data_IF_682828127244
#
_entry.id   IF_682828127244
#
_cell.length_a   1.000
_cell.length_b   1.000
_cell.length_c   1.000
_cell.angle_alpha   90.00
_cell.angle_beta   90.00
_cell.angle_gamma   90.00
#
_symmetry.space_group_name_H-M   'P 1'
#
loop_
_entity.id
_entity.type
_entity.pdbx_description
1 polymer ?
#
# COMPACT_ATOMS: atom_id res chain seq x y z
N UNK A 1 -11.16 45.75 -64.55
CA UNK A 1 -10.24 46.31 -63.46
C UNK A 1 -10.59 45.20 -62.09
N UNK A 2 -10.30 43.74 -62.36
CA UNK A 2 -10.97 42.88 -61.35
C UNK A 2 -9.83 43.06 -59.74
N UNK A 3 -10.47 43.53 -58.63
CA UNK A 3 -9.66 43.61 -57.63
C UNK A 3 -9.95 42.22 -57.22
N UNK A 4 -8.74 42.03 -56.50
CA UNK A 4 -8.90 40.11 -56.03
C UNK A 4 -8.78 41.31 -54.31
N UNK A 5 -9.35 40.71 -53.55
CA UNK A 5 -9.82 40.59 -52.08
C UNK A 5 -9.11 39.52 -51.56
N UNK A 6 -8.13 39.73 -51.43
CA UNK A 6 -7.31 38.75 -50.14
C UNK A 6 -7.99 39.27 -49.05
N UNK A 7 -8.42 38.25 -48.81
CA UNK A 7 -8.58 37.51 -47.27
C UNK A 7 -7.79 37.14 -46.37
N UNK A 8 -7.47 38.05 -45.22
CA UNK A 8 -6.30 37.58 -44.72
C UNK A 8 -7.24 36.68 -43.64
N UNK A 9 -6.51 35.46 -44.01
CA UNK A 9 -6.91 34.32 -42.71
C UNK A 9 -7.03 34.55 -41.29
N UNK A 10 -7.73 35.22 -40.82
CA UNK A 10 -7.49 35.93 -39.39
C UNK A 10 -6.60 34.38 -38.77
N UNK A 11 -5.57 34.23 -38.20
CA UNK A 11 -5.25 32.79 -37.22
C UNK A 11 -6.00 32.97 -36.14
N UNK A 12 -6.84 31.89 -35.86
CA UNK A 12 -7.60 31.87 -35.00
C UNK A 12 -6.91 31.19 -33.85
N UNK A 13 -6.68 32.25 -32.86
CA UNK A 13 -6.04 32.59 -31.72
C UNK A 13 -5.74 31.00 -30.85
N UNK A 14 -5.46 29.87 -30.81
CA UNK A 14 -5.06 28.77 -29.50
C UNK A 14 -6.26 29.12 -28.22
N UNK A 15 -6.76 28.59 -27.59
CA UNK A 15 -7.10 29.14 -26.36
C UNK A 15 -6.19 28.39 -25.49
N UNK A 16 -6.05 29.04 -24.46
CA UNK A 16 -4.87 28.77 -23.51
C UNK A 16 -5.59 27.36 -22.41
N UNK A 17 -5.26 26.67 -22.37
CA UNK A 17 -5.32 25.68 -21.06
C UNK A 17 -4.38 26.23 -20.08
N UNK A 18 -5.32 26.76 -18.78
CA UNK A 18 -4.25 27.60 -17.28
C UNK A 18 -4.81 26.64 -16.85
N UNK A 19 -5.49 25.84 -16.53
CA UNK A 19 -5.76 24.43 -15.05
C UNK A 19 -6.25 23.38 -15.49
N UNK A 20 -5.68 22.04 -14.94
CA UNK A 20 -6.22 20.82 -15.53
C UNK A 20 -6.99 20.50 -13.74
N UNK A 21 -8.05 19.44 -13.97
CA UNK A 21 -8.31 19.31 -12.49
C UNK A 21 -8.79 17.58 -12.82
N UNK A 22 -8.32 16.82 -11.99
CA UNK A 22 -8.59 15.22 -12.02
C UNK A 22 -9.18 14.62 -10.37
N UNK A 23 -9.88 13.69 -10.89
CA UNK A 23 -10.22 12.99 -9.32
C UNK A 23 -9.67 11.11 -9.65
N UNK A 24 -9.31 10.90 -8.48
CA UNK A 24 -8.99 9.65 -8.34
C UNK A 24 -9.47 8.71 -7.51
N UNK A 25 -10.16 7.75 -8.17
CA UNK A 25 -10.57 6.57 -7.09
C UNK A 25 -10.06 5.35 -7.38
N UNK A 26 -10.19 4.40 -6.24
CA UNK A 26 -9.64 3.26 -6.43
C UNK A 26 -7.71 2.90 -5.46
N UNK A 27 -6.94 3.85 -5.16
CA UNK A 27 -6.60 3.72 -4.70
C UNK A 27 -6.09 4.04 -2.99
N UNK A 28 -6.30 2.64 -2.92
CA UNK A 28 -6.41 1.99 -1.50
C UNK A 28 -5.90 1.01 -1.26
N UNK A 29 -5.14 0.77 0.31
CA UNK A 29 -4.41 -0.27 0.73
C UNK A 29 -5.11 -1.42 0.08
N UNK A 30 -4.09 -2.77 -0.55
CA UNK A 30 -4.64 -3.85 -0.84
C UNK A 30 -6.02 -4.00 -1.65
N UNK A 31 -6.09 -2.70 -2.77
CA UNK A 31 -6.77 -2.32 -3.97
C UNK A 31 -5.86 -3.12 -4.82
N UNK A 32 -6.52 -3.49 -5.97
CA UNK A 32 -6.11 -4.06 -7.38
C UNK A 32 -5.69 -2.65 -8.15
N UNK A 33 -4.33 -2.59 -8.62
CA UNK A 33 -4.14 -1.29 -9.52
C UNK A 33 -4.96 -1.00 -10.46
N UNK A 34 -5.88 -2.38 -11.46
CA UNK A 34 -6.75 -1.79 -11.78
C UNK A 34 -8.25 -1.29 -11.81
N UNK A 35 -8.51 -1.40 -10.47
CA UNK A 35 -9.26 -0.52 -9.87
C UNK A 35 -9.10 0.97 -9.62
N UNK A 36 -7.92 1.61 -9.78
CA UNK A 36 -7.52 2.68 -10.14
C UNK A 36 -7.98 3.56 -11.09
N UNK A 37 -9.06 4.58 -10.82
CA UNK A 37 -9.51 5.38 -11.91
C UNK A 37 -9.39 6.73 -11.84
N UNK A 38 -9.05 7.32 -12.97
CA UNK A 38 -8.43 9.06 -13.23
C UNK A 38 -9.94 9.12 -13.97
N UNK A 39 -10.20 10.23 -13.80
CA UNK A 39 -11.34 11.22 -13.99
C UNK A 39 -11.00 12.70 -14.36
N UNK A 40 -11.00 13.27 -15.61
CA UNK A 40 -10.93 14.61 -15.86
C UNK A 40 -12.49 15.32 -15.54
N UNK A 41 -12.35 16.89 -14.82
CA UNK A 41 -13.42 17.34 -14.75
C UNK A 41 -13.74 17.63 -15.63
N UNK A 42 -15.38 18.02 -15.92
CA UNK A 42 -16.05 17.70 -17.46
C UNK A 42 -15.97 19.04 -18.14
N UNK A 43 -15.81 20.24 -17.00
CA UNK A 43 -14.97 21.82 -17.66
C UNK A 43 -14.07 21.61 -18.49
N UNK A 44 -13.05 20.77 -18.16
CA UNK A 44 -11.80 20.82 -18.82
C UNK A 44 -11.88 20.16 -20.27
N UNK A 45 -12.09 20.95 -21.17
CA UNK A 45 -12.95 20.29 -22.36
C UNK A 45 -11.59 20.55 -23.81
N UNK A 46 -10.90 21.22 -23.59
CA UNK A 46 -9.59 21.39 -24.60
C UNK A 46 -8.77 20.57 -24.71
N UNK A 47 -8.64 19.55 -23.72
CA UNK A 47 -7.88 18.08 -23.48
C UNK A 47 -8.66 16.68 -23.50
N UNK A 48 -7.36 16.01 -24.45
CA UNK A 48 -7.82 14.39 -24.04
C UNK A 48 -6.49 13.76 -23.40
N UNK A 49 -6.74 12.91 -22.57
CA UNK A 49 -6.03 11.69 -21.89
C UNK A 49 -6.22 10.62 -23.07
N UNK A 50 -4.58 10.73 -23.01
CA UNK A 50 -3.78 9.67 -24.35
C UNK A 50 -3.80 8.24 -23.80
N UNK A 51 -3.47 8.66 -22.44
CA UNK A 51 -2.71 7.03 -21.95
C UNK A 51 -2.77 7.28 -20.32
N UNK A 52 -2.73 6.47 -19.28
CA UNK A 52 -2.87 6.46 -17.92
C UNK A 52 -1.70 5.05 -17.71
N UNK A 53 -0.73 5.63 -16.86
CA UNK A 53 0.05 4.36 -16.25
C UNK A 53 0.02 4.26 -14.91
N UNK A 54 0.56 3.50 -14.05
CA UNK A 54 0.14 3.05 -12.88
C UNK A 54 2.15 2.60 -13.04
N UNK A 55 2.75 3.74 -11.91
CA UNK A 55 4.25 2.85 -11.95
C UNK A 55 4.43 3.03 -10.43
N UNK A 56 5.40 2.04 -10.05
CA UNK A 56 5.67 1.40 -8.62
C UNK A 56 7.33 1.38 -8.84
N UNK A 57 7.75 2.57 -7.38
CA UNK A 57 9.52 2.72 -7.46
C UNK A 57 10.17 1.90 -6.08
N UNK A 58 10.79 0.79 -6.57
CA UNK A 58 11.57 0.18 -5.47
C UNK A 58 12.70 0.40 -6.20
N UNK A 59 14.22 -0.54 -6.40
CA UNK A 59 15.45 -0.22 -6.95
C UNK A 59 15.07 -0.02 -8.26
N UNK A 60 14.34 0.12 -8.52
CA UNK A 60 13.86 1.11 -10.02
C UNK A 60 12.27 1.10 -10.44
N UNK A 61 11.97 1.66 -11.31
CA UNK A 61 10.82 2.34 -11.90
C UNK A 61 10.13 1.66 -12.59
N UNK A 62 8.63 0.85 -12.39
CA UNK A 62 8.37 -0.80 -12.96
C UNK A 62 6.95 -0.09 -13.19
N UNK A 63 6.23 -0.69 -14.53
CA UNK A 63 4.78 -0.70 -14.30
C UNK A 63 4.20 -2.03 -13.84
N UNK A 64 3.10 -1.08 -13.03
CA UNK A 64 2.22 -1.84 -11.89
C UNK A 64 1.55 -2.91 -12.97
N UNK A 65 1.53 -4.08 -12.76
CA UNK A 65 0.98 -5.30 -13.40
C UNK A 65 -1.07 -4.76 -12.59
N UNK A 66 -1.67 -4.90 -13.63
CA UNK A 66 -3.11 -4.47 -13.50
C UNK A 66 -3.95 -5.13 -12.56
N UNK A 67 -3.06 -6.85 -11.80
CA UNK A 67 -4.16 -7.51 -10.84
C UNK A 67 -3.14 -7.30 -9.39
N UNK A 68 -1.97 -6.40 -9.52
CA UNK A 68 -1.16 -6.56 -8.52
C UNK A 68 -2.15 -5.71 -7.13
N UNK A 69 -1.62 -5.92 -6.18
CA UNK A 69 -2.54 -4.79 -5.14
C UNK A 69 -0.85 -3.75 -4.86
N UNK A 70 -1.90 -2.59 -4.24
CA UNK A 70 -1.09 -1.69 -3.71
C UNK A 70 -0.51 -2.15 -2.02
N UNK A 71 0.01 -1.88 -1.92
CA UNK A 71 1.12 -2.41 -0.68
C UNK A 71 1.93 -1.67 0.15
N UNK A 72 1.83 -1.65 1.51
CA UNK A 72 2.55 -0.81 2.21
C UNK A 72 3.72 0.13 2.08
N UNK A 73 4.64 0.61 2.39
CA UNK A 73 5.83 1.21 2.48
C UNK A 73 6.34 1.25 0.45
N UNK A 74 5.43 0.66 -0.35
CA UNK A 74 5.40 1.34 -1.46
C UNK A 74 5.21 2.21 -2.23
N UNK A 75 5.94 3.25 -2.87
CA UNK A 75 5.93 4.62 -3.69
C UNK A 75 5.38 4.33 -5.01
N UNK A 76 3.84 4.48 -5.44
CA UNK A 76 3.23 4.79 -6.62
C UNK A 76 2.98 5.99 -7.12
N UNK A 77 3.04 6.19 -8.51
CA UNK A 77 3.01 7.26 -9.13
C UNK A 77 1.64 6.99 -10.33
N UNK A 78 0.79 7.77 -10.84
CA UNK A 78 0.16 7.67 -11.72
C UNK A 78 1.02 9.02 -12.78
N UNK A 79 1.31 7.82 -14.01
CA UNK A 79 1.85 8.94 -15.11
C UNK A 79 0.73 9.20 -16.20
N UNK A 80 -0.04 10.55 -16.66
CA UNK A 80 -0.83 10.94 -17.61
C UNK A 80 -0.57 11.13 -18.75
N UNK A 81 -0.56 10.56 -19.69
CA UNK A 81 -0.31 11.76 -20.90
C UNK A 81 -1.47 12.23 -21.85
N UNK A 82 -1.70 13.82 -21.69
CA UNK A 82 -2.62 14.32 -22.42
C UNK A 82 -1.72 14.98 -23.31
N UNK A 83 -3.19 15.48 -24.42
CA UNK A 83 -3.01 16.13 -25.16
C UNK A 83 -3.97 17.09 -25.79
N UNK A 84 -3.45 18.36 -25.95
CA UNK A 84 -4.34 19.87 -26.53
C UNK A 84 -4.86 19.12 -27.92
N UNK A 85 -6.51 19.48 -28.05
CA UNK A 85 -7.21 18.93 -29.12
C UNK A 85 -6.97 20.39 -29.85
N UNK A 86 -7.41 20.75 -30.94
CA UNK A 86 -7.52 21.38 -32.16
C UNK A 86 -8.02 22.83 -31.55
N UNK A 87 -7.29 24.21 -31.26
CA UNK A 87 -7.84 24.91 -31.11
C UNK A 87 -7.20 25.32 -29.83
N UNK A 88 -6.44 24.15 -29.29
CA UNK A 88 -6.34 24.60 -27.40
C UNK A 88 -4.94 24.57 -27.13
N UNK A 89 -4.03 25.08 -26.31
CA UNK A 89 -2.56 25.84 -26.25
C UNK A 89 -2.42 24.95 -24.84
N UNK A 90 -1.63 23.88 -24.58
CA UNK A 90 -1.12 23.16 -23.48
C UNK A 90 0.17 24.00 -23.03
N UNK A 91 0.81 24.59 -23.76
CA UNK A 91 1.98 25.14 -23.32
C UNK A 91 2.35 26.19 -22.45
N UNK A 92 1.39 26.80 -21.74
CA UNK A 92 1.07 27.63 -20.59
C UNK A 92 0.49 27.20 -19.30
N UNK A 93 0.57 25.32 -19.83
CA UNK A 93 -0.32 24.75 -18.50
C UNK A 93 0.94 24.57 -17.39
N UNK A 94 1.21 24.80 -16.50
CA UNK A 94 2.09 24.87 -14.90
C UNK A 94 2.22 23.37 -14.29
N UNK A 95 2.87 22.95 -13.32
CA UNK A 95 2.27 22.20 -12.73
C UNK A 95 1.44 22.60 -11.18
N UNK A 96 1.73 23.79 -10.90
CA UNK A 96 0.81 24.55 -9.60
C UNK A 96 -0.82 24.53 -10.22
N UNK A 97 -0.94 24.59 -11.50
CA UNK A 97 -2.76 24.57 -11.83
C UNK A 97 -2.74 23.32 -12.21
N UNK A 98 -2.45 21.99 -12.00
CA UNK A 98 -2.57 20.60 -12.11
C UNK A 98 -2.92 19.97 -10.47
N UNK A 99 -3.88 19.56 -10.69
CA UNK A 99 -4.64 19.53 -9.45
C UNK A 99 -5.43 17.80 -9.14
N UNK A 100 -5.15 17.16 -8.45
CA UNK A 100 -5.84 15.83 -8.20
C UNK A 100 -6.46 15.85 -6.75
N UNK A 101 -7.50 15.09 -7.43
CA UNK A 101 -8.11 14.95 -5.86
C UNK A 101 -8.30 13.27 -5.66
N UNK A 102 -9.04 12.73 -4.37
CA UNK A 102 -8.97 11.34 -3.78
C UNK A 102 -8.08 10.53 -3.46
N UNK A 103 -6.88 10.80 -3.81
CA UNK A 103 -6.17 10.43 -3.23
C UNK A 103 -4.71 11.03 -2.53
N UNK A 104 -4.26 11.01 -1.58
CA UNK A 104 -2.98 11.34 -0.67
C UNK A 104 -1.55 11.68 -1.82
N UNK A 105 -1.91 13.09 -2.41
CA UNK A 105 -1.19 13.04 -3.07
C UNK A 105 0.18 13.88 -2.55
N UNK A 106 1.95 13.36 -2.88
CA UNK A 106 2.97 13.77 -2.59
C UNK A 106 3.43 15.28 -2.78
N UNK A 107 3.29 14.68 -4.20
CA UNK A 107 3.96 15.59 -5.45
C UNK A 107 3.10 15.37 -6.65
N UNK A 108 3.27 16.36 -7.23
CA UNK A 108 2.66 16.69 -9.00
C UNK A 108 3.81 17.04 -10.01
N UNK A 109 4.26 16.63 -10.91
CA UNK A 109 5.03 16.62 -11.91
C UNK A 109 4.21 17.27 -13.27
N UNK A 110 5.09 17.80 -14.11
CA UNK A 110 4.35 18.29 -15.50
C UNK A 110 5.28 18.81 -16.12
N UNK A 111 5.52 17.77 -17.64
CA UNK A 111 6.75 17.81 -18.45
C UNK A 111 6.80 17.61 -19.33
N UNK A 112 7.28 18.11 -20.50
CA UNK A 112 7.05 17.73 -22.23
C UNK A 112 8.56 16.68 -22.10
N UNK A 113 8.06 15.66 -23.11
CA UNK A 113 9.34 14.78 -23.37
C UNK A 113 10.12 15.33 -24.75
N UNK A 114 11.34 15.46 -24.68
CA UNK A 114 12.24 16.07 -26.05
C UNK A 114 11.67 15.09 -27.03
N UNK A 115 11.33 15.89 -28.00
CA UNK A 115 11.04 15.23 -29.52
C UNK A 115 9.68 14.76 -29.74
N UNK A 116 8.70 14.86 -28.51
CA UNK A 116 7.15 15.08 -28.80
C UNK A 116 6.25 16.52 -28.86
N UNK A 117 5.11 16.41 -29.79
CA UNK A 117 4.54 17.05 -30.03
C UNK A 117 4.28 17.93 -29.14
N UNK A 118 4.59 19.57 -29.42
CA UNK A 118 4.46 20.85 -28.50
C UNK A 118 2.98 20.67 -27.73
N UNK A 119 2.03 20.22 -28.53
CA UNK A 119 0.42 19.90 -27.95
C UNK A 119 0.56 18.86 -26.85
N UNK A 120 1.56 18.36 -26.46
CA UNK A 120 1.41 16.73 -25.44
C UNK A 120 2.60 17.12 -24.43
N UNK A 121 2.01 16.99 -22.83
CA UNK A 121 2.32 17.21 -22.24
C UNK A 121 2.31 15.76 -20.92
N UNK A 122 3.00 15.09 -20.01
CA UNK A 122 2.79 14.26 -19.02
C UNK A 122 2.77 15.02 -18.04
N UNK A 123 2.00 14.12 -16.85
CA UNK A 123 1.43 15.14 -15.41
C UNK A 123 1.73 13.53 -14.73
N UNK A 124 2.54 13.81 -13.45
CA UNK A 124 2.37 12.69 -12.86
C UNK A 124 2.18 13.30 -11.56
N UNK A 125 1.50 12.26 -11.09
CA UNK A 125 1.15 12.33 -9.50
C UNK A 125 1.72 11.35 -8.82
N UNK A 126 2.53 11.88 -7.14
CA UNK A 126 3.17 10.76 -7.04
C UNK A 126 2.34 10.75 -5.39
N UNK A 127 2.08 9.40 -4.92
CA UNK A 127 1.78 9.47 -4.05
C UNK A 127 2.25 9.10 -2.85
N UNK A 128 1.72 9.33 -1.33
CA UNK A 128 1.86 8.37 -0.16
C UNK A 128 2.29 7.48 -0.11
N UNK A 129 3.15 7.00 0.64
CA UNK A 129 3.46 5.50 0.57
C UNK A 129 2.01 5.14 1.87
N UNK A 130 1.43 3.94 1.49
CA UNK A 130 0.53 3.23 2.56
C UNK A 130 1.09 2.85 3.51
N UNK A 131 0.76 2.58 5.17
CA UNK A 131 1.36 2.39 5.97
C UNK A 131 0.73 0.65 6.84
N UNK A 132 1.74 0.24 7.27
CA UNK A 132 0.99 -1.21 7.66
C UNK A 132 -0.28 -0.92 8.30
N UNK A 133 -1.42 -1.78 8.52
CA UNK A 133 -2.63 -1.97 9.00
C UNK A 133 -2.07 -3.32 10.28
N UNK A 134 -2.30 -2.60 11.45
CA UNK A 134 -1.71 -3.13 12.67
C UNK A 134 -2.45 -4.53 12.91
N UNK A 135 -1.56 -5.16 13.28
CA UNK A 135 -2.65 -6.69 13.65
C UNK A 135 -3.17 -6.31 14.81
N UNK A 136 -4.58 -6.90 15.04
CA UNK A 136 -5.39 -6.75 15.99
C UNK A 136 -5.98 -8.08 16.49
N UNK A 137 -6.53 -7.59 17.73
CA UNK A 137 -7.62 -8.91 18.22
C UNK A 137 -6.98 -10.23 18.21
N UNK A 138 -5.81 -10.55 18.91
CA UNK A 138 -5.30 -11.82 19.04
C UNK A 138 -5.38 -12.27 20.15
N UNK A 139 -6.40 -13.37 20.07
CA UNK A 139 -6.70 -14.24 21.30
C UNK A 139 -5.95 -16.11 20.63
N UNK A 140 -5.54 -16.61 22.23
CA UNK A 140 -5.52 -17.67 22.12
C UNK A 140 -5.82 -18.52 23.13
N UNK A 141 -6.62 -19.82 22.90
CA UNK A 141 -7.39 -20.20 24.09
C UNK A 141 -6.48 -21.48 23.88
N UNK A 142 -5.77 -22.18 24.93
CA UNK A 142 -5.60 -23.86 25.28
C UNK A 142 -5.90 -24.16 26.07
N UNK A 143 -6.22 -25.26 26.52
CA UNK A 143 -6.27 -25.75 27.67
C UNK A 143 -5.32 -25.79 28.51
N UNK A 144 -5.23 -25.26 30.15
CA UNK A 144 -5.09 -25.49 31.68
C UNK A 144 -3.62 -26.21 31.66
N UNK A 145 -2.34 -26.10 32.33
CA UNK A 145 -1.32 -27.59 32.52
C UNK A 145 -2.87 -28.09 33.41
N UNK A 146 -2.55 -29.43 33.46
CA UNK A 146 -2.88 -30.54 34.88
C UNK A 146 -2.08 -31.27 34.71
N UNK A 147 -1.65 -31.38 36.59
CA UNK A 147 -0.71 -31.57 37.12
C UNK A 147 -0.56 -33.45 36.68
N UNK A 148 0.63 -34.17 36.17
CA UNK A 148 0.90 -35.30 35.96
C UNK A 148 0.63 -35.51 34.86
N UNK A 149 -0.14 -34.80 33.97
CA UNK A 149 -0.75 -34.83 33.02
C UNK A 149 0.46 -34.86 31.69
N UNK A 150 0.31 -36.08 30.50
CA UNK A 150 1.65 -35.50 29.82
C UNK A 150 1.45 -34.14 28.90
N UNK A 151 2.83 -33.64 28.98
CA UNK A 151 2.83 -32.12 27.81
C UNK A 151 3.05 -32.56 26.24
N UNK A 152 1.88 -32.03 25.82
CA UNK A 152 2.05 -32.43 24.84
C UNK A 152 1.40 -30.74 23.58
N UNK A 153 1.39 -31.01 22.28
CA UNK A 153 0.46 -29.64 21.81
C UNK A 153 -0.65 -29.84 21.59
N UNK A 154 -1.41 -29.02 22.70
CA UNK A 154 -3.06 -29.20 22.39
C UNK A 154 -3.36 -28.53 21.35
N UNK A 155 -4.45 -28.92 21.23
CA UNK A 155 -5.89 -28.11 20.37
C UNK A 155 -5.51 -26.79 20.85
N UNK A 156 -5.17 -26.04 19.99
CA UNK A 156 -5.44 -24.21 20.42
C UNK A 156 -6.82 -23.80 19.40
N UNK A 157 -7.40 -23.04 20.05
CA UNK A 157 -8.09 -21.90 19.10
C UNK A 157 -6.81 -20.53 19.27
N UNK A 158 -7.80 -20.08 18.03
CA UNK A 158 -6.54 -18.65 17.52
C UNK A 158 -7.35 -18.37 16.85
N UNK A 159 -7.76 -16.52 17.14
CA UNK A 159 -8.32 -15.60 16.57
C UNK A 159 -7.21 -14.55 16.24
N UNK A 160 -7.15 -13.92 15.64
CA UNK A 160 -6.47 -12.26 14.92
C UNK A 160 -7.30 -11.65 13.70
N UNK A 161 -6.61 -10.45 13.64
CA UNK A 161 -7.05 -9.80 12.27
C UNK A 161 -5.46 -9.60 11.88
N UNK A 162 -5.22 -9.73 10.75
CA UNK A 162 -4.04 -9.97 10.22
C UNK A 162 -2.88 -10.50 10.47
N UNK A 163 -3.14 -11.60 11.32
CA UNK A 163 -2.06 -12.65 11.53
C UNK A 163 -2.45 -13.65 11.55
N UNK A 164 -1.42 -14.84 11.14
CA UNK A 164 -1.88 -16.19 11.21
C UNK A 164 -0.53 -16.59 11.82
N UNK A 165 -1.48 -18.28 12.70
CA UNK A 165 -0.34 -19.06 13.56
C UNK A 165 0.90 -19.26 12.25
N UNK A 166 2.16 -19.44 13.27
CA UNK A 166 3.27 -19.51 11.80
C UNK A 166 3.23 -21.40 11.89
N UNK A 167 3.12 -21.96 10.98
CA UNK A 167 3.09 -23.45 10.63
C UNK A 167 4.71 -23.97 11.10
N UNK A 168 5.45 -23.54 10.69
CA UNK A 168 6.97 -23.84 11.11
C UNK A 168 7.50 -24.29 12.41
N UNK A 169 7.13 -23.51 13.44
CA UNK A 169 7.68 -23.33 14.47
C UNK A 169 6.39 -23.49 15.43
N UNK A 170 6.16 -25.19 15.82
CA UNK A 170 5.45 -25.45 16.87
C UNK A 170 5.28 -24.93 18.17
N UNK A 171 4.20 -24.23 18.38
CA UNK A 171 3.51 -23.86 19.93
C UNK A 171 3.97 -24.85 20.83
N UNK A 172 4.61 -24.54 21.60
CA UNK A 172 5.27 -25.59 23.20
C UNK A 172 5.20 -25.21 24.39
N UNK A 173 5.32 -25.53 25.41
CA UNK A 173 4.97 -25.53 26.72
C UNK A 173 6.68 -25.21 26.92
N UNK A 174 7.05 -24.13 28.05
CA UNK A 174 8.48 -23.58 28.48
C UNK A 174 8.29 -24.40 29.72
N UNK A 175 9.14 -24.40 30.56
CA UNK A 175 9.45 -24.02 31.92
C UNK A 175 10.36 -22.97 32.36
N UNK A 176 9.96 -22.11 33.16
CA UNK A 176 10.91 -21.05 33.45
C UNK A 176 11.05 -21.16 35.17
N UNK A 177 12.38 -21.21 34.77
CA UNK A 177 13.46 -21.06 35.84
C UNK A 177 14.42 -20.19 35.92
N UNK A 178 15.19 -19.69 37.04
CA UNK A 178 16.24 -18.46 37.29
C UNK A 178 17.12 -18.20 36.27
N UNK A 179 17.70 -19.53 35.55
CA UNK A 179 18.86 -19.52 34.27
C UNK A 179 18.04 -19.31 33.06
N UNK A 180 16.78 -19.11 32.99
CA UNK A 180 16.17 -19.48 31.84
C UNK A 180 15.00 -19.80 31.15
N UNK A 181 14.33 -20.27 30.04
CA UNK A 181 13.26 -20.79 29.55
C UNK A 181 14.03 -22.03 29.14
N UNK A 182 13.24 -23.33 29.46
CA UNK A 182 13.34 -24.86 28.90
C UNK A 182 12.56 -25.42 28.37
N UNK A 183 12.69 -26.44 27.44
CA UNK A 183 11.52 -27.06 26.93
C UNK A 183 11.19 -27.64 28.33
N UNK A 184 9.74 -28.03 28.05
CA UNK A 184 9.12 -28.58 29.32
C UNK A 184 9.79 -30.13 29.17
N UNK A 185 9.37 -30.77 30.11
CA UNK A 185 9.60 -32.00 30.16
C UNK A 185 8.53 -33.02 29.61
N UNK A 186 8.42 -34.40 30.09
CA UNK A 186 7.18 -35.38 29.77
C UNK A 186 5.69 -34.97 30.34
N UNK A 187 5.85 -34.29 31.39
CA UNK A 187 4.80 -34.46 32.08
C UNK A 187 4.88 -33.27 32.98
N UNK A 188 3.59 -32.60 33.44
CA UNK A 188 3.55 -31.24 34.15
C UNK A 188 4.03 -31.74 35.70
N UNK A 189 4.80 -30.92 35.92
CA UNK A 189 5.47 -31.32 37.98
C UNK A 189 4.53 -29.91 38.50
N UNK A 190 4.75 -30.55 39.98
CA UNK A 190 4.56 -29.02 40.88
C UNK A 190 5.11 -28.57 41.55
N UNK A 191 5.02 -27.09 41.45
CA UNK A 191 6.00 -26.37 41.98
C UNK A 191 6.96 -25.48 40.69
N UNK A 192 7.07 -26.45 39.33
CA UNK A 192 7.34 -25.80 38.29
C UNK A 192 6.28 -24.85 37.96
N UNK A 193 7.07 -23.24 37.14
CA UNK A 193 6.48 -22.48 36.47
C UNK A 193 6.52 -22.24 34.63
N UNK A 194 5.14 -22.20 34.31
CA UNK A 194 5.36 -22.98 32.76
C UNK A 194 4.57 -21.90 32.16
N UNK A 195 5.26 -21.81 31.05
CA UNK A 195 5.00 -20.59 30.07
C UNK A 195 4.28 -21.50 29.02
N UNK A 196 3.14 -20.72 27.90
CA UNK A 196 2.71 -20.98 26.49
C UNK A 196 3.39 -19.92 26.05
N UNK A 197 3.89 -20.88 24.44
CA UNK A 197 4.61 -19.63 23.43
C UNK A 197 3.94 -19.94 22.33
N UNK A 198 3.42 -19.00 21.83
CA UNK A 198 2.85 -19.05 20.43
C UNK A 198 3.50 -18.12 19.54
N UNK A 199 3.96 -18.74 18.14
CA UNK A 199 4.65 -18.05 17.77
C UNK A 199 3.28 -17.94 15.92
N UNK A 200 3.58 -16.53 15.39
CA UNK A 200 2.52 -15.78 14.97
C UNK A 200 3.68 -14.59 13.88
N UNK A 201 2.75 -15.19 12.43
CA UNK A 201 3.01 -14.32 11.34
C UNK A 201 2.17 -13.13 10.63
N UNK A 202 2.70 -12.14 11.06
CA UNK A 202 1.78 -11.28 10.09
C UNK A 202 1.33 -11.59 9.00
N UNK A 203 0.43 -11.35 8.22
CA UNK A 203 -0.08 -11.11 6.91
C UNK A 203 0.26 -10.20 5.80
N UNK A 204 0.67 -9.99 4.82
CA UNK A 204 1.63 -8.95 3.63
C UNK A 204 0.76 -7.55 4.22
N UNK A 205 -0.28 -7.48 4.55
CA UNK A 205 -0.56 -5.57 4.86
C UNK A 205 -0.41 -5.78 6.00
N UNK A 206 -0.11 -6.39 7.17
CA UNK A 206 -0.06 -6.02 8.28
C UNK A 206 0.91 -6.16 8.97
N UNK A 207 1.14 -5.14 10.27
CA UNK A 207 2.77 -5.24 11.41
C UNK A 207 2.34 -5.41 12.75
N UNK A 208 2.76 -5.87 13.20
CA UNK A 208 2.74 -6.22 14.77
C UNK A 208 3.51 -5.07 15.46
N UNK A 209 2.85 -4.24 16.25
CA UNK A 209 3.25 -2.82 16.74
C UNK A 209 3.89 -2.98 18.28
N UNK A 210 4.33 -2.40 18.71
CA UNK A 210 4.98 -3.16 20.49
C UNK A 210 3.53 -2.92 21.48
N UNK A 211 2.81 -1.87 20.81
CA UNK A 211 1.13 -1.19 21.61
C UNK A 211 0.06 -2.58 21.12
N UNK A 212 0.36 -3.18 20.11
CA UNK A 212 -0.48 -4.22 20.18
C UNK A 212 -1.00 -5.59 20.92
N UNK A 213 -2.17 -5.54 21.64
CA UNK A 213 -2.53 -6.31 22.74
C UNK A 213 -2.92 -7.79 22.52
N UNK A 214 -2.48 -8.89 23.02
CA UNK A 214 -2.18 -10.06 22.53
C UNK A 214 -2.54 -10.74 24.09
N UNK A 215 -3.57 -11.84 23.68
CA UNK A 215 -3.89 -12.75 25.29
C UNK A 215 -3.94 -14.01 25.09
N UNK A 216 -3.87 -14.51 25.87
CA UNK A 216 -3.84 -16.50 26.41
C UNK A 216 -4.59 -16.79 27.14
N UNK A 217 -5.58 -17.49 27.03
CA UNK A 217 -6.99 -17.68 28.03
C UNK A 217 -7.44 -16.54 28.29
N UNK A 218 -7.51 -15.45 28.02
CA UNK A 218 -8.42 -13.93 28.27
C UNK A 218 -7.12 -13.32 29.17
N UNK A 219 -6.00 -13.44 29.62
CA UNK A 219 -4.90 -13.29 30.50
C UNK A 219 -3.89 -12.39 29.00
N UNK A 220 -3.69 -11.08 29.40
CA UNK A 220 -2.53 -10.62 28.81
C UNK A 220 -1.48 -11.21 28.39
N UNK A 221 -0.79 -11.19 27.28
CA UNK A 221 0.11 -12.17 26.73
C UNK A 221 1.49 -11.19 26.61
N UNK A 222 2.65 -11.54 26.91
CA UNK A 222 4.04 -10.54 26.51
C UNK A 222 4.35 -10.97 25.36
N UNK A 223 4.97 -9.61 24.48
CA UNK A 223 5.11 -9.84 22.97
C UNK A 223 6.52 -9.99 23.07
N UNK A 224 7.27 -11.36 22.80
CA UNK A 224 8.74 -11.52 22.56
C UNK A 224 8.84 -10.93 20.99
N UNK A 225 9.10 -10.31 20.28
CA UNK A 225 9.53 -10.11 18.93
C UNK A 225 10.98 -10.69 18.53
N UNK A 226 10.76 -11.77 17.96
CA UNK A 226 12.00 -12.54 17.52
C UNK A 226 12.03 -12.51 15.95
N UNK A 227 13.06 -11.59 15.87
CA UNK A 227 13.49 -10.80 14.29
C UNK A 227 14.15 -12.26 14.00
N UNK A 228 13.41 -12.87 12.91
CA UNK A 228 13.87 -13.62 11.91
C UNK A 228 15.16 -13.13 10.91
N UNK A 229 16.26 -12.97 11.76
CA UNK A 229 18.00 -12.40 11.74
C UNK A 229 17.91 -13.34 10.22
N UNK A 230 18.13 -12.59 9.46
CA UNK A 230 18.94 -13.37 8.29
C UNK A 230 20.04 -13.96 8.94
N UNK A 231 20.20 -15.37 8.77
CA UNK A 231 21.59 -15.89 8.09
C UNK A 231 21.47 -16.18 7.62
N UNK A 232 22.35 -14.98 6.73
CA UNK A 232 23.02 -15.19 5.48
C UNK A 232 24.37 -16.38 5.57
#
# INVERSE_FOLDING_TARGET
MVGLLSGAASAEGTTPITSLKFTLSGYTLGAKALELKLTKDPGDVGIDIESVKVLKRGNSLEIVDPNEIFVPEMTYSVVIKLKARDGFDITTLTKENVKATGADIEKTELFQIAGHPENERYVTFHFKPFDYLPVKDVAVTVAPPVLGAEIKAEALSFTATGAVLRETTPTSWAIIRPEGSYNAGSTFVAGEVYEYRVFITPQELYKIYPDNTFTINGLAAELTVISDGEMG
#
